data_IF_660297870481
#
_entry.id   IF_660297870481
#
_cell.length_a   1.000
_cell.length_b   1.000
_cell.length_c   1.000
_cell.angle_alpha   90.00
_cell.angle_beta   90.00
_cell.angle_gamma   90.00
#
_symmetry.space_group_name_H-M   'P 1'
#
loop_
_entity.id
_entity.type
_entity.pdbx_description
1 polymer ?
#
# COMPACT_ATOMS: atom_id res chain seq x y z
N UNK A 1 101.57 -3.34 3.49
CA UNK A 1 100.86 -4.23 2.27
C UNK A 1 99.11 -3.98 2.98
N UNK A 2 98.76 -3.15 2.08
CA UNK A 2 97.37 -2.84 2.33
C UNK A 2 96.12 -3.84 1.57
N UNK A 3 95.33 -4.29 2.75
CA UNK A 3 94.29 -5.63 2.23
C UNK A 3 92.99 -4.55 2.86
N UNK A 4 91.89 -4.05 1.64
CA UNK A 4 91.05 -3.32 1.41
C UNK A 4 89.72 -4.50 2.01
N UNK A 5 88.83 -4.34 3.50
CA UNK A 5 87.90 -4.81 3.85
C UNK A 5 86.65 -4.35 2.95
N UNK A 6 85.59 -5.33 2.12
CA UNK A 6 84.50 -4.70 1.49
C UNK A 6 83.56 -4.39 2.09
N UNK A 7 82.92 -2.93 1.33
CA UNK A 7 81.31 -2.04 2.02
C UNK A 7 80.26 -2.95 1.63
N UNK A 8 79.76 -4.33 2.13
CA UNK A 8 78.30 -4.74 1.60
C UNK A 8 77.66 -4.75 2.79
N UNK A 9 78.12 -3.97 4.25
CA UNK A 9 77.10 -4.49 5.23
C UNK A 9 76.34 -3.22 5.46
N UNK A 10 75.74 -2.18 4.48
CA UNK A 10 74.95 -0.93 4.47
C UNK A 10 73.92 -1.30 4.06
N UNK A 11 73.38 -1.92 2.53
CA UNK A 11 72.45 -2.38 1.56
C UNK A 11 71.59 -3.25 2.26
N UNK A 12 71.83 -4.11 3.18
CA UNK A 12 70.77 -5.08 3.46
C UNK A 12 69.94 -4.56 4.72
N UNK A 13 70.33 -3.42 5.72
CA UNK A 13 69.50 -2.60 5.74
C UNK A 13 68.29 -1.70 6.01
N UNK A 14 68.67 -1.34 4.52
CA UNK A 14 68.45 -0.46 4.24
C UNK A 14 66.80 -0.89 3.46
N UNK A 15 67.16 -1.85 2.75
CA UNK A 15 66.45 -2.81 2.37
C UNK A 15 64.90 -3.28 2.79
N UNK A 16 65.45 -3.89 4.44
CA UNK A 16 64.34 -4.07 5.48
C UNK A 16 63.46 -3.18 6.26
N UNK A 17 64.05 -1.87 6.34
CA UNK A 17 63.11 -0.75 6.92
C UNK A 17 62.42 -0.50 5.65
N UNK A 18 62.13 -0.50 4.60
CA UNK A 18 61.44 0.34 3.69
C UNK A 18 60.67 -1.34 3.03
N UNK A 19 60.71 -2.30 2.93
CA UNK A 19 59.98 -3.21 3.83
C UNK A 19 58.81 -3.18 4.45
N UNK A 20 59.61 -2.66 5.83
CA UNK A 20 58.63 -3.01 6.98
C UNK A 20 58.00 -1.65 7.17
N UNK A 21 57.95 -0.58 6.11
CA UNK A 21 57.29 0.41 6.43
C UNK A 21 55.97 0.00 5.22
N UNK A 22 55.85 -0.72 4.36
CA UNK A 22 55.17 -0.93 3.29
C UNK A 22 53.93 -2.36 3.88
N UNK A 23 54.56 -2.81 5.37
CA UNK A 23 52.89 -3.88 5.90
C UNK A 23 51.96 -2.78 6.71
N UNK A 24 52.47 -1.44 7.03
CA UNK A 24 51.61 -0.81 8.08
C UNK A 24 50.04 -0.32 7.19
N UNK A 25 50.49 -0.35 5.97
CA UNK A 25 49.56 0.88 5.21
C UNK A 25 48.27 0.09 4.89
N UNK A 26 48.28 -1.46 4.93
CA UNK A 26 47.20 -2.05 4.85
C UNK A 26 45.98 -2.52 6.48
N UNK A 27 46.01 -1.28 6.76
CA UNK A 27 45.01 -1.43 8.26
C UNK A 27 43.38 -0.71 7.01
N UNK A 28 42.83 -1.94 6.41
CA UNK A 28 41.82 -1.51 6.05
C UNK A 28 40.88 -1.06 7.52
N UNK A 29 41.13 0.16 7.68
CA UNK A 29 39.87 0.44 8.60
C UNK A 29 38.58 0.18 7.98
N UNK A 30 38.29 -1.00 8.58
CA UNK A 30 36.47 -1.10 8.41
C UNK A 30 36.16 0.17 9.40
N UNK A 31 35.41 1.73 9.03
CA UNK A 31 35.00 2.42 8.99
C UNK A 31 33.08 1.37 9.17
N UNK A 32 32.67 1.12 10.47
CA UNK A 32 31.86 0.95 10.99
C UNK A 32 31.00 2.31 10.70
N UNK A 33 30.04 2.12 9.35
CA UNK A 33 29.14 3.08 9.18
C UNK A 33 27.92 3.19 10.50
N UNK A 34 28.44 4.27 11.31
CA UNK A 34 27.40 4.82 12.39
C UNK A 34 26.34 5.12 11.79
N UNK A 35 25.90 4.19 12.00
CA UNK A 35 23.75 4.76 11.65
C UNK A 35 23.39 6.17 12.04
N UNK A 36 23.41 6.95 10.88
CA UNK A 36 22.64 8.43 11.33
C UNK A 36 21.76 8.37 12.30
N UNK A 37 21.57 9.38 12.86
CA UNK A 37 20.23 9.94 13.73
C UNK A 37 19.85 10.64 12.94
N UNK A 38 18.16 10.22 12.41
CA UNK A 38 17.24 10.73 11.61
C UNK A 38 16.62 11.93 11.98
N UNK A 39 16.03 11.37 13.68
CA UNK A 39 15.45 12.13 14.14
C UNK A 39 15.30 11.96 15.90
N UNK A 40 15.33 12.94 16.98
CA UNK A 40 14.90 12.74 18.26
C UNK A 40 13.84 13.39 18.85
N UNK A 41 12.97 12.30 19.61
CA UNK A 41 11.71 12.31 20.26
C UNK A 41 12.03 12.47 21.51
N UNK A 42 12.26 13.95 22.20
CA UNK A 42 12.25 13.44 23.35
C UNK A 42 13.81 12.83 23.48
N UNK A 43 13.44 12.09 24.54
CA UNK A 43 15.20 11.22 24.81
C UNK A 43 15.41 10.38 23.70
N UNK A 44 14.40 9.43 22.98
CA UNK A 44 14.45 8.68 21.91
C UNK A 44 14.64 9.17 20.55
N UNK A 45 15.80 8.05 20.14
CA UNK A 45 16.06 8.46 18.84
C UNK A 45 15.97 7.56 17.48
N UNK A 46 15.35 8.05 16.46
CA UNK A 46 14.98 7.33 15.46
C UNK A 46 15.98 7.86 14.40
N UNK A 47 17.00 6.03 13.72
CA UNK A 47 17.77 6.02 13.09
C UNK A 47 17.74 6.26 11.48
N UNK A 48 18.50 6.52 10.71
CA UNK A 48 18.29 6.53 9.33
C UNK A 48 17.77 4.78 8.79
N UNK A 49 18.46 3.95 9.48
CA UNK A 49 18.22 2.36 8.75
C UNK A 49 17.03 1.93 9.77
N UNK A 50 16.12 2.57 10.39
CA UNK A 50 14.74 2.60 10.92
C UNK A 50 13.69 3.01 10.09
N UNK A 51 14.04 4.25 9.74
CA UNK A 51 13.08 4.71 8.33
C UNK A 51 13.60 3.95 6.77
N UNK A 52 14.53 3.68 6.82
CA UNK A 52 14.84 2.83 4.87
C UNK A 52 14.40 1.35 5.47
N UNK A 53 13.98 0.64 6.84
CA UNK A 53 14.38 -0.57 7.16
C UNK A 53 12.25 -0.06 7.13
N UNK A 54 11.34 0.46 7.60
CA UNK A 54 9.78 0.63 7.31
C UNK A 54 10.07 1.03 5.60
N UNK A 55 10.40 1.69 4.72
CA UNK A 55 10.34 1.56 3.64
C UNK A 55 10.55 0.46 2.81
N UNK A 56 11.68 0.21 3.23
CA UNK A 56 12.08 -1.81 2.79
C UNK A 56 10.85 -3.03 2.64
N UNK A 57 9.97 -2.78 3.57
CA UNK A 57 8.74 -3.02 4.44
C UNK A 57 7.65 -3.08 3.48
N UNK A 58 7.42 -1.90 3.54
CA UNK A 58 6.20 -1.15 2.91
C UNK A 58 6.32 -1.08 1.07
N UNK A 59 7.96 -2.01 0.78
CA UNK A 59 7.96 -2.32 -0.48
C UNK A 59 8.45 -0.76 -1.33
N UNK A 60 8.48 0.52 -0.89
CA UNK A 60 8.72 1.39 -1.32
C UNK A 60 10.13 2.06 -1.00
N UNK A 61 10.42 2.13 -2.20
CA UNK A 61 12.42 2.41 -2.81
C UNK A 61 12.14 3.86 -3.06
N UNK A 62 11.24 4.91 -3.76
CA UNK A 62 11.34 5.95 -3.68
C UNK A 62 11.68 7.27 -2.62
N UNK A 63 13.20 7.59 -2.35
CA UNK A 63 13.76 8.77 -1.72
C UNK A 63 12.76 9.80 -1.73
N UNK A 64 11.82 10.21 -2.26
CA UNK A 64 11.02 11.48 -2.30
C UNK A 64 10.04 10.78 -0.61
N UNK A 65 9.90 9.60 -1.06
CA UNK A 65 9.02 9.19 0.47
C UNK A 65 9.83 9.37 1.96
N UNK A 66 11.15 9.36 2.00
CA UNK A 66 11.86 9.42 3.18
C UNK A 66 11.26 10.20 4.08
N UNK A 67 10.82 11.49 3.69
CA UNK A 67 10.27 12.36 4.69
C UNK A 67 8.86 11.92 5.25
N UNK A 68 8.15 11.45 4.38
CA UNK A 68 6.95 11.09 5.41
C UNK A 68 6.69 9.60 5.94
N UNK A 69 7.83 8.48 5.73
CA UNK A 69 8.14 7.67 6.68
C UNK A 69 8.72 7.94 8.26
N UNK A 70 9.88 8.85 7.89
CA UNK A 70 10.30 9.51 9.05
C UNK A 70 9.23 10.17 9.90
N UNK A 71 8.49 10.92 9.68
CA UNK A 71 7.08 11.70 10.17
C UNK A 71 6.54 10.46 10.98
N UNK A 72 5.96 9.21 10.10
CA UNK A 72 5.34 8.62 10.57
C UNK A 72 6.18 7.62 11.90
N UNK A 73 7.39 7.18 11.38
CA UNK A 73 8.28 6.91 12.77
C UNK A 73 8.09 7.70 14.02
N UNK A 74 8.40 9.00 13.95
CA UNK A 74 7.87 10.47 15.09
C UNK A 74 6.86 10.33 15.58
N UNK A 75 5.51 10.27 14.74
CA UNK A 75 4.48 10.15 15.27
C UNK A 75 3.89 8.69 16.15
N UNK A 76 4.51 7.63 15.60
CA UNK A 76 4.70 6.48 16.35
C UNK A 76 5.03 6.51 17.91
N UNK A 77 6.49 7.44 18.06
CA UNK A 77 7.42 7.18 18.93
C UNK A 77 6.38 8.60 19.93
N UNK A 78 5.35 9.73 19.28
CA UNK A 78 4.81 10.36 20.37
C UNK A 78 3.51 9.76 20.79
N UNK A 79 2.59 8.43 19.87
CA UNK A 79 1.74 8.02 21.02
C UNK A 79 2.26 7.25 21.23
N UNK A 80 3.48 6.20 21.56
CA UNK A 80 3.68 5.43 22.69
C UNK A 80 4.72 5.90 23.46
N UNK A 81 4.67 7.25 23.67
CA UNK A 81 5.44 7.75 24.85
C UNK A 81 4.06 8.59 26.04
N UNK A 82 2.78 8.61 24.56
CA UNK A 82 1.65 9.03 25.36
C UNK A 82 0.96 8.14 26.15
N UNK A 83 1.17 6.82 25.17
CA UNK A 83 0.73 5.53 25.97
C UNK A 83 1.16 5.24 27.54
N UNK A 84 2.74 5.40 27.36
CA UNK A 84 3.53 5.11 28.81
C UNK A 84 2.88 6.07 30.36
N UNK A 85 3.27 7.26 29.57
CA UNK A 85 2.54 8.18 30.17
C UNK A 85 1.12 8.16 30.95
N UNK A 86 0.06 7.36 29.79
CA UNK A 86 -1.17 7.37 30.59
C UNK A 86 -0.93 5.56 31.34
N UNK A 87 -0.19 5.13 31.34
CA UNK A 87 -0.15 3.89 32.04
C UNK A 87 -0.73 2.53 30.84
N UNK A 88 -1.05 3.24 29.64
CA UNK A 88 -1.00 2.16 28.71
C UNK A 88 -0.41 0.96 28.51
N UNK A 89 -1.20 -0.04 28.90
CA UNK A 89 0.15 -1.24 28.37
C UNK A 89 -0.96 -2.24 27.81
N UNK A 90 -0.11 -3.33 26.99
CA UNK A 90 -1.07 -4.73 26.52
C UNK A 90 -0.85 -5.73 27.55
N UNK A 91 -1.61 -6.73 27.73
CA UNK A 91 -1.61 -7.56 29.16
C UNK A 91 -1.09 -8.92 27.88
N UNK A 92 -0.57 -9.59 28.37
CA UNK A 92 0.82 -10.59 27.91
C UNK A 92 -0.65 -11.63 26.97
N UNK A 93 -1.95 -12.22 27.11
CA UNK A 93 -3.11 -12.84 26.99
C UNK A 93 -3.64 -12.21 25.90
N UNK A 94 -3.38 -10.94 26.05
CA UNK A 94 -3.86 -10.04 24.57
C UNK A 94 -3.25 -10.50 23.62
N UNK A 95 -1.61 -9.78 23.71
CA UNK A 95 -0.93 -10.29 22.64
C UNK A 95 -0.38 -11.47 21.72
N UNK A 96 -1.16 -12.57 22.63
CA UNK A 96 -0.93 -14.01 22.47
C UNK A 96 -1.88 -14.06 21.51
N UNK A 97 -3.27 -13.85 21.57
CA UNK A 97 -4.72 -13.77 21.38
C UNK A 97 -4.03 -13.44 19.36
N UNK A 98 -3.71 -12.32 19.78
CA UNK A 98 -3.50 -11.99 18.37
C UNK A 98 -2.52 -12.10 17.99
N UNK A 99 -1.65 -12.90 18.25
CA UNK A 99 -0.65 -13.93 17.47
C UNK A 99 -0.89 -14.98 17.40
N UNK A 100 -1.79 -15.46 17.99
CA UNK A 100 -3.01 -16.68 17.24
C UNK A 100 -3.72 -16.33 16.16
N UNK A 101 -4.34 -15.04 16.09
CA UNK A 101 -4.65 -14.86 14.62
C UNK A 101 -4.52 -14.37 13.82
N UNK A 102 -3.23 -13.78 13.79
CA UNK A 102 -2.12 -13.51 12.65
C UNK A 102 -1.97 -14.99 12.38
N UNK A 103 -1.12 -15.87 13.04
CA UNK A 103 -1.24 -17.14 12.58
C UNK A 103 -1.83 -18.00 11.43
N UNK A 104 -3.09 -17.96 12.48
CA UNK A 104 -4.26 -18.58 11.35
C UNK A 104 -4.66 -17.87 9.72
N UNK A 105 -4.91 -16.67 10.48
CA UNK A 105 -4.61 -15.59 8.73
C UNK A 105 -4.00 -15.76 7.98
N UNK A 106 -2.70 -15.38 8.38
CA UNK A 106 -1.57 -15.45 7.18
C UNK A 106 -0.71 -16.41 6.74
N UNK A 107 -1.00 -17.64 7.33
CA UNK A 107 0.04 -18.41 7.92
C UNK A 107 -0.89 -20.34 8.04
N UNK A 108 -2.18 -20.24 7.86
CA UNK A 108 -2.88 -21.24 7.63
C UNK A 108 -2.54 -22.19 9.58
N UNK A 109 -2.72 -21.39 10.12
CA UNK A 109 -2.60 -21.96 11.65
C UNK A 109 -0.93 -22.64 12.26
N UNK A 110 -0.23 -22.60 11.06
CA UNK A 110 1.02 -22.89 10.96
C UNK A 110 2.27 -21.91 12.04
N UNK A 111 2.20 -22.01 13.15
CA UNK A 111 3.23 -21.16 13.55
C UNK A 111 4.40 -21.35 13.63
N UNK A 112 5.32 -22.57 12.56
CA UNK A 112 6.48 -22.74 12.07
C UNK A 112 6.58 -21.99 10.55
N UNK A 113 5.57 -22.02 9.68
CA UNK A 113 5.73 -21.11 8.64
C UNK A 113 5.70 -19.30 8.88
N UNK A 114 5.20 -19.08 10.31
CA UNK A 114 5.97 -17.23 10.87
C UNK A 114 6.95 -17.27 11.29
N UNK A 115 7.78 -18.46 11.88
CA UNK A 115 9.25 -18.78 12.23
C UNK A 115 10.13 -18.66 11.12
N UNK A 116 9.64 -19.13 10.04
CA UNK A 116 10.54 -19.32 8.65
C UNK A 116 10.75 -17.79 8.09
N UNK A 117 9.52 -17.16 7.88
CA UNK A 117 9.48 -15.90 7.52
C UNK A 117 9.98 -14.81 8.15
N UNK A 118 9.85 -14.74 9.47
CA UNK A 118 10.34 -13.67 10.50
C UNK A 118 12.38 -14.12 9.87
N UNK A 119 12.45 -15.22 10.36
CA UNK A 119 14.06 -15.73 9.78
C UNK A 119 14.85 -15.50 8.56
N UNK A 120 13.83 -15.57 7.35
CA UNK A 120 14.14 -15.15 5.82
C UNK A 120 14.23 -13.65 5.85
N UNK A 121 13.38 -12.55 6.63
CA UNK A 121 13.89 -11.79 7.02
C UNK A 121 14.86 -11.13 7.89
N UNK A 122 15.35 -11.92 8.50
CA UNK A 122 16.24 -11.70 9.83
C UNK A 122 15.60 -10.88 10.76
N UNK A 123 14.40 -10.93 11.11
CA UNK A 123 14.09 -10.84 12.51
C UNK A 123 13.59 -11.82 13.59
N UNK A 124 14.22 -11.56 14.74
CA UNK A 124 13.82 -12.72 15.75
C UNK A 124 12.84 -12.49 15.98
N UNK A 125 12.26 -14.04 16.55
CA UNK A 125 10.38 -13.77 17.34
C UNK A 125 10.27 -12.62 18.59
N UNK A 126 11.09 -12.60 19.58
CA UNK A 126 10.80 -11.62 20.49
C UNK A 126 10.76 -10.03 19.58
N UNK A 127 11.67 -9.56 18.56
CA UNK A 127 11.95 -8.58 18.00
C UNK A 127 9.91 -8.41 17.79
N UNK A 128 9.52 -9.06 17.25
CA UNK A 128 8.56 -9.17 16.05
C UNK A 128 7.56 -9.40 17.24
N UNK A 129 7.68 -9.86 18.25
CA UNK A 129 6.68 -10.00 19.20
C UNK A 129 5.99 -8.39 19.71
N UNK A 130 7.47 -7.96 20.21
CA UNK A 130 7.99 -6.30 20.73
C UNK A 130 6.97 -5.04 19.53
N UNK A 131 7.46 -5.39 18.50
CA UNK A 131 6.98 -4.43 17.45
C UNK A 131 5.21 -4.88 17.50
N UNK A 132 4.78 -6.05 17.31
CA UNK A 132 3.09 -6.49 17.79
C UNK A 132 2.92 -6.09 18.53
N UNK A 133 3.33 -6.04 20.00
CA UNK A 133 2.58 -5.47 20.71
C UNK A 133 2.61 -3.89 21.00
N UNK A 134 3.55 -3.28 20.59
CA UNK A 134 4.12 -1.71 20.14
C UNK A 134 2.54 -1.04 18.94
N UNK A 135 2.59 -2.58 18.40
CA UNK A 135 1.31 -2.00 17.14
C UNK A 135 -0.29 -1.96 17.82
N UNK A 136 -0.38 -2.77 18.86
CA UNK A 136 -1.44 -2.79 19.66
C UNK A 136 -1.66 -1.94 20.58
N UNK A 137 -0.78 -1.38 20.80
CA UNK A 137 -1.05 0.01 21.29
C UNK A 137 -0.84 0.84 21.19
N UNK A 138 -0.22 1.17 19.71
CA UNK A 138 -0.55 2.32 19.02
C UNK A 138 -1.95 2.34 18.68
N UNK A 139 -2.51 1.02 18.18
CA UNK A 139 -3.77 0.93 17.78
C UNK A 139 -5.23 1.47 18.95
N UNK A 140 -4.84 0.71 20.09
CA UNK A 140 -5.57 1.29 21.46
C UNK A 140 -5.82 2.82 21.31
N UNK A 141 -4.88 3.26 21.72
CA UNK A 141 -4.21 4.72 21.96
C UNK A 141 -5.61 5.47 20.55
N UNK A 142 -4.99 5.44 19.77
CA UNK A 142 -5.63 5.73 18.33
C UNK A 142 -7.35 5.64 18.39
N UNK A 143 -7.94 4.19 18.76
CA UNK A 143 -9.38 3.85 19.12
C UNK A 143 -9.69 4.77 20.20
N UNK A 144 -8.97 5.22 21.46
CA UNK A 144 -9.72 6.01 22.40
C UNK A 144 -9.19 7.18 22.22
N UNK A 145 -8.65 7.50 21.50
CA UNK A 145 -8.47 9.21 21.47
C UNK A 145 -9.29 9.38 20.21
N UNK A 146 -8.74 8.94 18.84
CA UNK A 146 -10.14 9.35 17.93
C UNK A 146 -11.18 8.23 17.44
N UNK A 147 -11.11 7.00 17.23
CA UNK A 147 -12.13 6.24 16.67
C UNK A 147 -13.56 6.02 17.69
N UNK A 148 -13.38 5.90 18.63
CA UNK A 148 -14.71 6.45 19.27
C UNK A 148 -15.21 7.35 19.31
N UNK A 149 -14.49 8.47 18.93
CA UNK A 149 -15.04 10.07 19.43
C UNK A 149 -15.73 10.60 18.42
N UNK A 150 -15.02 9.96 16.73
CA UNK A 150 -15.57 9.79 15.55
C UNK A 150 -17.50 10.28 15.70
N UNK A 151 -17.97 11.16 15.19
CA UNK A 151 -19.55 11.51 15.01
C UNK A 151 -19.72 12.06 13.43
N UNK A 152 -20.56 11.70 12.76
CA UNK A 152 -20.87 12.38 11.81
C UNK A 152 -22.45 12.91 12.19
N UNK A 153 -22.54 14.53 12.15
CA UNK A 153 -23.00 15.69 12.41
C UNK A 153 -24.78 15.47 11.28
N UNK A 154 -25.67 15.49 11.77
CA UNK A 154 -26.67 16.08 10.44
C UNK A 154 -26.41 16.71 10.20
N UNK A 155 -25.69 17.99 10.36
CA UNK A 155 -25.44 19.28 9.31
C UNK A 155 -24.10 19.48 8.73
N UNK A 156 -23.31 18.09 9.57
CA UNK A 156 -22.02 17.84 8.29
C UNK A 156 -22.25 17.10 6.99
N UNK A 157 -23.40 16.11 7.51
CA UNK A 157 -23.52 15.17 6.24
C UNK A 157 -24.35 16.10 5.12
N UNK A 158 -25.13 16.75 5.81
CA UNK A 158 -25.91 17.84 4.78
C UNK A 158 -25.01 18.85 4.26
N UNK A 159 -23.87 18.96 4.59
CA UNK A 159 -23.15 20.04 3.93
C UNK A 159 -22.20 19.39 2.85
N UNK A 160 -21.84 18.29 3.30
CA UNK A 160 -20.84 16.91 2.60
C UNK A 160 -21.81 16.96 0.99
N UNK A 161 -23.15 16.54 0.86
CA UNK A 161 -23.73 15.67 0.08
C UNK A 161 -24.11 17.18 -1.31
N UNK A 162 -24.26 18.32 -0.29
CA UNK A 162 -24.59 19.41 -0.83
C UNK A 162 -23.51 20.24 -1.83
N UNK A 163 -22.65 19.70 -0.74
CA UNK A 163 -21.26 20.44 -1.86
C UNK A 163 -20.27 19.55 -2.72
N UNK A 164 -20.99 17.95 -2.74
CA UNK A 164 -20.11 17.21 -3.52
C UNK A 164 -21.52 16.02 -4.08
N UNK A 165 -22.40 16.89 -4.19
CA UNK A 165 -23.73 15.51 -4.94
C UNK A 165 -23.01 15.04 -6.23
N UNK A 166 -22.29 15.40 -6.89
CA UNK A 166 -21.54 14.75 -8.33
C UNK A 166 -20.51 13.52 -7.97
N UNK A 167 -20.30 13.05 -6.19
CA UNK A 167 -19.85 11.70 -5.97
C UNK A 167 -21.17 10.50 -5.61
N UNK A 168 -22.12 10.92 -5.27
CA UNK A 168 -23.31 10.34 -4.58
C UNK A 168 -24.17 10.04 -6.44
N UNK A 169 -23.47 9.31 -6.98
CA UNK A 169 -24.54 8.99 -8.25
C UNK A 169 -24.81 7.19 -7.88
N UNK A 170 -25.60 7.07 -8.67
CA UNK A 170 -25.64 5.59 -8.69
C UNK A 170 -24.72 5.11 -9.43
N UNK A 171 -24.38 3.53 -9.66
CA UNK A 171 -23.03 3.29 -10.46
C UNK A 171 -23.77 2.99 -11.53
N UNK A 172 -23.01 3.47 -12.58
CA UNK A 172 -23.22 2.89 -14.46
C UNK A 172 -23.23 1.51 -14.41
N UNK A 173 -23.97 0.41 -14.20
CA UNK A 173 -24.29 -0.44 -15.01
C UNK A 173 -24.78 -1.32 -16.04
N UNK A 174 -24.42 -1.77 -16.88
CA UNK A 174 -25.14 -2.45 -18.20
C UNK A 174 -25.90 -3.56 -17.95
N UNK A 175 -26.77 -4.34 -18.55
CA UNK A 175 -26.95 -5.55 -18.74
C UNK A 175 -26.88 -5.63 -20.52
N UNK A 176 -26.04 -6.37 -20.91
CA UNK A 176 -25.60 -6.45 -22.48
C UNK A 176 -25.42 -7.97 -22.47
N UNK A 177 -26.16 -8.00 -23.84
CA UNK A 177 -25.05 -9.58 -24.68
C UNK A 177 -24.36 -9.56 -25.80
N UNK A 178 -23.21 -10.01 -25.75
CA UNK A 178 -21.88 -10.07 -26.49
C UNK A 178 -21.44 -11.18 -27.44
N UNK A 179 -21.19 -11.38 -28.70
CA UNK A 179 -21.13 -12.39 -29.46
C UNK A 179 -19.56 -12.09 -29.59
N UNK A 180 -18.67 -12.97 -29.12
CA UNK A 180 -17.06 -12.84 -29.41
C UNK A 180 -16.56 -14.08 -30.42
N UNK A 181 -15.76 -13.67 -31.80
CA UNK A 181 -15.58 -14.53 -32.48
C UNK A 181 -13.94 -13.87 -32.28
N UNK A 182 -13.16 -15.29 -32.18
CA UNK A 182 -11.31 -15.28 -32.64
C UNK A 182 -11.25 -15.22 -33.61
N UNK A 183 -9.88 -14.41 -33.87
CA UNK A 183 -9.36 -14.51 -35.54
C UNK A 183 -9.92 -15.63 -36.45
N UNK A 184 -9.74 -16.75 -35.86
CA UNK A 184 -9.70 -17.32 -37.02
C UNK A 184 -11.21 -17.67 -37.20
N UNK A 185 -12.47 -17.12 -37.03
CA UNK A 185 -13.64 -17.53 -37.08
C UNK A 185 -14.18 -16.14 -37.66
N UNK A 186 -13.25 -15.42 -38.10
CA UNK A 186 -13.86 -13.76 -38.44
C UNK A 186 -14.68 -14.15 -39.93
N UNK A 187 -14.44 -15.23 -40.74
CA UNK A 187 -15.68 -15.28 -41.42
C UNK A 187 -16.93 -15.79 -41.14
N UNK A 188 -17.06 -15.92 -40.05
CA UNK A 188 -18.39 -16.24 -39.65
C UNK A 188 -19.33 -14.51 -39.13
N UNK A 189 -19.00 -13.44 -39.70
CA UNK A 189 -18.98 -12.33 -39.01
C UNK A 189 -20.80 -12.48 -39.86
N UNK A 190 -20.71 -12.00 -41.22
CA UNK A 190 -21.45 -12.15 -42.58
C UNK A 190 -22.84 -13.09 -42.14
N UNK A 191 -22.21 -14.38 -41.59
CA UNK A 191 -23.42 -15.58 -41.39
C UNK A 191 -24.07 -15.11 -40.28
N UNK A 192 -23.48 -14.77 -38.94
CA UNK A 192 -24.30 -14.41 -37.86
C UNK A 192 -25.02 -12.93 -37.81
N UNK A 193 -24.46 -11.83 -38.77
CA UNK A 193 -25.27 -10.78 -38.86
C UNK A 193 -26.37 -11.05 -39.70
N UNK A 194 -26.64 -12.03 -40.42
CA UNK A 194 -27.57 -12.31 -41.26
C UNK A 194 -28.80 -13.09 -40.66
N UNK A 195 -27.84 -14.17 -39.74
CA UNK A 195 -28.92 -14.63 -38.86
C UNK A 195 -29.62 -14.11 -37.47
N UNK A 196 -29.29 -12.80 -37.13
CA UNK A 196 -29.42 -11.85 -36.18
C UNK A 196 -31.15 -11.81 -36.14
N UNK A 197 -31.14 -11.33 -37.49
CA UNK A 197 -32.98 -11.35 -38.06
C UNK A 197 -33.94 -12.09 -37.78
N UNK A 198 -33.64 -13.30 -37.28
CA UNK A 198 -34.14 -14.44 -36.84
C UNK A 198 -34.52 -15.54 -35.81
N UNK A 199 -32.64 -15.06 -35.62
CA UNK A 199 -32.32 -15.89 -34.25
C UNK A 199 -31.89 -14.92 -33.19
N UNK A 200 -31.77 -15.30 -31.60
CA UNK A 200 -31.20 -14.26 -30.83
C UNK A 200 -29.74 -14.44 -30.43
N UNK A 201 -29.26 -13.74 -29.76
CA UNK A 201 -27.93 -13.45 -29.46
C UNK A 201 -27.59 -15.10 -28.80
N UNK A 202 -28.12 -15.46 -27.92
CA UNK A 202 -27.84 -16.18 -27.18
C UNK A 202 -27.87 -17.83 -28.10
N UNK A 203 -28.80 -17.95 -29.07
CA UNK A 203 -28.63 -18.69 -30.18
C UNK A 203 -27.41 -18.99 -31.45
N UNK A 204 -27.09 -17.65 -31.20
CA UNK A 204 -25.73 -17.11 -32.33
C UNK A 204 -24.47 -17.64 -30.74
N UNK A 205 -24.47 -17.78 -29.37
CA UNK A 205 -23.41 -18.35 -28.78
C UNK A 205 -23.40 -16.97 -27.96
N UNK A 206 -24.07 -15.93 -28.15
CA UNK A 206 -23.78 -14.79 -27.66
C UNK A 206 -23.77 -15.20 -25.83
N UNK A 207 -22.96 -14.61 -25.22
CA UNK A 207 -22.58 -14.16 -23.83
C UNK A 207 -23.32 -13.14 -23.17
N UNK A 208 -24.56 -13.44 -21.90
CA UNK A 208 -25.29 -12.56 -21.60
C UNK A 208 -24.03 -12.06 -20.04
N UNK A 209 -24.74 -10.87 -20.05
CA UNK A 209 -23.47 -9.95 -18.73
C UNK A 209 -24.83 -9.04 -17.83
N UNK A 210 -25.17 -9.70 -17.12
CA UNK A 210 -26.78 -8.64 -16.04
C UNK A 210 -25.75 -8.11 -15.16
N UNK A 211 -26.22 -6.40 -15.06
CA UNK A 211 -25.55 -5.50 -13.80
C UNK A 211 -24.29 -5.38 -13.97
N UNK A 212 -23.67 -5.26 -14.81
CA UNK A 212 -21.80 -5.30 -14.84
C UNK A 212 -21.37 -3.77 -14.98
N UNK A 213 -20.47 -2.89 -14.07
CA UNK A 213 -20.00 -1.74 -14.75
C UNK A 213 -18.72 -2.32 -16.16
N UNK A 214 -19.11 -1.52 -17.40
CA UNK A 214 -18.68 -2.06 -18.61
C UNK A 214 -17.18 -1.91 -18.14
N UNK A 215 -15.97 -0.96 -17.81
CA UNK A 215 -15.09 -0.65 -17.39
C UNK A 215 -14.39 -2.02 -16.35
N UNK A 216 -15.05 -2.48 -15.71
CA UNK A 216 -14.61 -3.84 -14.63
C UNK A 216 -14.23 -5.07 -15.59
N UNK A 217 -15.27 -5.06 -16.77
CA UNK A 217 -15.58 -6.64 -17.16
C UNK A 217 -15.37 -7.00 -18.72
N UNK A 218 -14.54 -5.70 -19.84
CA UNK A 218 -14.35 -5.15 -20.59
C UNK A 218 -13.32 -4.69 -20.94
N UNK A 219 -12.08 -4.27 -22.52
CA UNK A 219 -11.14 -3.90 -22.36
C UNK A 219 -11.63 -2.52 -22.05
N UNK A 220 -11.31 -1.07 -22.41
CA UNK A 220 -11.18 -0.26 -22.21
C UNK A 220 -11.53 0.03 -23.93
N UNK A 221 -11.40 0.21 -24.96
CA UNK A 221 -12.00 0.25 -26.15
C UNK A 221 -13.47 -0.10 -26.31
N UNK A 222 -13.77 -1.36 -25.39
CA UNK A 222 -15.07 -1.86 -26.01
C UNK A 222 -16.14 -1.24 -24.48
N UNK A 223 -15.44 -1.23 -23.72
CA UNK A 223 -16.33 -0.12 -22.49
C UNK A 223 -16.49 1.55 -23.06
N UNK A 224 -15.92 1.73 -23.65
CA UNK A 224 -16.16 2.74 -24.77
C UNK A 224 -16.88 3.13 -25.76
N UNK A 225 -16.99 1.97 -26.28
CA UNK A 225 -18.36 1.29 -27.61
C UNK A 225 -19.75 1.39 -26.66
N UNK A 226 -19.47 0.91 -25.37
CA UNK A 226 -20.65 0.38 -24.83
C UNK A 226 -21.51 1.96 -24.30
N UNK A 227 -20.57 2.75 -23.84
CA UNK A 227 -21.42 3.80 -22.98
C UNK A 227 -21.61 4.62 -24.24
N UNK A 228 -21.38 4.71 -25.79
CA UNK A 228 -22.20 5.43 -26.77
C UNK A 228 -23.26 5.18 -27.39
N UNK A 229 -23.20 3.71 -26.63
CA UNK A 229 -24.52 2.24 -27.38
C UNK A 229 -26.18 3.05 -26.77
N UNK A 230 -27.26 3.39 -27.39
CA UNK A 230 -28.26 3.08 -26.84
C UNK A 230 -28.42 1.91 -26.27
N UNK A 231 -29.74 1.68 -25.37
CA UNK A 231 -30.59 1.01 -25.06
C UNK A 231 -31.15 0.06 -26.12
N UNK A 232 -31.55 -1.15 -26.04
CA UNK A 232 -31.75 -2.13 -27.25
C UNK A 232 -31.28 -1.52 -28.22
N UNK A 233 -30.22 -1.33 -28.60
CA UNK A 233 -29.34 -1.23 -30.00
C UNK A 233 -28.46 -2.67 -30.19
N UNK A 234 -27.42 -2.99 -30.97
CA UNK A 234 -26.66 -3.48 -31.54
C UNK A 234 -25.52 -2.36 -31.77
N UNK A 235 -24.56 -3.10 -31.73
CA UNK A 235 -23.15 -2.25 -32.44
C UNK A 235 -23.41 -3.09 -34.44
N UNK A 236 -22.02 -2.49 -34.55
CA UNK A 236 -21.40 -2.66 -35.26
C UNK A 236 -20.20 -3.88 -34.88
N UNK A 237 -19.61 -4.70 -36.16
CA UNK A 237 -18.61 -5.91 -35.58
C UNK A 237 -17.00 -4.38 -34.93
N UNK A 238 -16.96 -4.84 -33.78
CA UNK A 238 -15.49 -4.14 -33.39
C UNK A 238 -14.35 -4.81 -33.44
N UNK A 239 -13.17 -4.87 -34.09
CA UNK A 239 -12.22 -5.00 -33.72
C UNK A 239 -11.00 -5.14 -32.87
N UNK A 240 -10.81 -5.50 -31.97
CA UNK A 240 -9.38 -5.49 -31.02
C UNK A 240 -8.74 -6.30 -30.62
N UNK A 241 -7.49 -6.59 -31.22
CA UNK A 241 -6.45 -7.82 -30.82
C UNK A 241 -6.76 -8.98 -31.70
N UNK A 242 -7.24 -8.54 -33.10
CA UNK A 242 -8.04 -9.84 -33.70
C UNK A 242 -9.01 -10.23 -33.76
N UNK A 243 -9.82 -10.17 -32.40
CA UNK A 243 -11.08 -10.76 -31.83
C UNK A 243 -12.00 -9.70 -32.36
N UNK A 244 -13.18 -10.16 -32.82
CA UNK A 244 -14.51 -9.61 -33.27
C UNK A 244 -15.65 -9.68 -32.32
N UNK A 245 -16.12 -8.41 -31.92
CA UNK A 245 -16.90 -8.18 -30.63
C UNK A 245 -18.23 -7.96 -31.78
N UNK A 246 -19.09 -8.62 -31.42
CA UNK A 246 -20.74 -7.71 -31.69
C UNK A 246 -21.30 -7.69 -30.17
N UNK A 247 -21.89 -6.00 -30.05
CA UNK A 247 -22.73 -5.73 -28.73
C UNK A 247 -23.96 -5.58 -28.96
N UNK A 248 -24.58 -6.04 -28.05
CA UNK A 248 -26.01 -5.70 -27.59
C UNK A 248 -26.46 -5.39 -26.25
N UNK A 249 -26.64 -3.71 -26.30
CA UNK A 249 -27.11 -3.49 -24.72
C UNK A 249 -28.36 -3.33 -24.77
N UNK A 250 -28.84 -4.31 -23.82
CA UNK A 250 -30.34 -4.79 -23.31
C UNK A 250 -30.58 -3.83 -22.41
N UNK A 251 -30.14 -3.40 -21.63
CA UNK A 251 -29.91 -2.49 -20.37
C UNK A 251 -29.32 -1.19 -19.79
N UNK A 252 -29.79 -0.31 -19.18
CA UNK A 252 -28.82 0.93 -18.23
C UNK A 252 -29.17 1.01 -17.42
N UNK A 253 -28.08 1.16 -16.29
CA UNK A 253 -28.67 1.87 -14.95
C UNK A 253 -28.03 3.56 -15.13
N UNK A 254 -28.80 3.99 -15.17
CA UNK A 254 -28.12 5.31 -15.56
C UNK A 254 -27.63 6.16 -14.33
N UNK A 255 -26.32 6.93 -14.48
CA UNK A 255 -26.01 7.53 -13.66
C UNK A 255 -26.73 8.33 -12.76
N UNK A 256 -27.49 8.10 -12.10
CA UNK A 256 -28.98 8.94 -11.34
C UNK A 256 -27.98 9.61 -10.00
N UNK A 257 -28.12 11.14 -9.92
CA UNK A 257 -27.62 11.61 -8.59
C UNK A 257 -28.57 10.40 -7.56
N UNK A 258 -28.52 10.00 -6.69
CA UNK A 258 -29.00 9.56 -5.46
C UNK A 258 -29.35 10.43 -4.96
N UNK A 259 -30.37 10.57 -4.28
CA UNK A 259 -30.92 11.50 -3.32
C UNK A 259 -30.10 11.41 -2.04
N UNK A 260 -30.46 11.94 -1.06
CA UNK A 260 -29.59 11.98 0.33
C UNK A 260 -29.94 10.98 1.00
N UNK A 261 -31.22 10.48 1.18
CA UNK A 261 -31.35 9.33 2.08
C UNK A 261 -30.48 8.27 1.25
N UNK A 262 -30.96 8.25 0.06
CA UNK A 262 -30.22 6.67 -1.07
C UNK A 262 -29.03 6.47 -0.81
N UNK A 263 -28.56 8.08 -0.34
CA UNK A 263 -26.22 8.27 -0.11
C UNK A 263 -26.26 7.97 1.25
N UNK A 264 -26.96 8.12 1.70
CA UNK A 264 -27.01 8.02 3.47
C UNK A 264 -25.89 7.26 4.26
N UNK A 265 -25.62 6.46 3.91
CA UNK A 265 -24.70 5.66 4.35
C UNK A 265 -23.06 6.12 3.60
N UNK A 266 -23.28 5.94 2.87
CA UNK A 266 -21.77 6.78 1.80
C UNK A 266 -21.18 8.11 2.02
N UNK A 267 -22.54 8.68 2.67
CA UNK A 267 -22.47 10.28 3.09
C UNK A 267 -21.66 10.21 5.10
N UNK A 268 -22.72 9.39 5.39
CA UNK A 268 -21.59 9.03 6.88
C UNK A 268 -20.61 8.75 6.87
N UNK A 269 -20.00 7.70 6.49
CA UNK A 269 -19.06 7.27 5.85
C UNK A 269 -17.58 7.96 5.93
N UNK A 270 -18.13 9.00 4.79
CA UNK A 270 -17.23 10.11 4.37
C UNK A 270 -17.01 10.83 5.49
N UNK A 271 -18.25 11.49 5.89
CA UNK A 271 -18.16 12.57 6.65
C UNK A 271 -17.16 11.92 8.16
N UNK A 272 -17.19 10.86 8.19
CA UNK A 272 -17.02 9.88 9.68
C UNK A 272 -15.04 9.99 9.33
N UNK A 273 -14.75 9.37 8.18
CA UNK A 273 -13.71 9.24 7.71
C UNK A 273 -12.76 10.90 8.22
N UNK A 274 -13.57 11.78 7.61
CA UNK A 274 -12.91 13.26 7.23
C UNK A 274 -12.85 13.49 8.65
N UNK A 275 -13.90 13.39 10.01
CA UNK A 275 -13.40 13.61 11.33
C UNK A 275 -12.65 13.05 11.89
N UNK A 276 -12.61 11.48 11.67
CA UNK A 276 -11.63 10.56 12.27
C UNK A 276 -10.30 11.06 11.68
N UNK A 277 -9.52 11.86 10.58
CA UNK A 277 -8.89 12.67 10.07
C UNK A 277 -8.38 13.61 10.65
N UNK A 278 -9.19 14.64 11.11
CA UNK A 278 -9.09 15.81 11.61
C UNK A 278 -9.10 15.32 13.24
N UNK A 279 -9.91 14.70 13.58
CA UNK A 279 -9.37 14.31 15.14
C UNK A 279 -7.96 13.83 15.23
N UNK A 280 -7.46 12.88 14.43
CA UNK A 280 -6.03 12.48 14.41
C UNK A 280 -5.27 13.83 14.42
N UNK A 281 -5.08 14.66 13.15
CA UNK A 281 -3.97 15.45 12.85
C UNK A 281 -3.99 15.93 14.36
N UNK A 282 -5.28 16.68 15.05
CA UNK A 282 -5.65 17.44 15.83
C UNK A 282 -4.39 16.74 17.59
N UNK A 283 -5.08 15.38 17.27
CA UNK A 283 -4.32 14.60 18.62
C UNK A 283 -2.64 14.66 18.32
N UNK A 284 -2.04 14.85 17.06
CA UNK A 284 -0.78 14.23 16.81
C UNK A 284 -0.14 15.99 16.70
N UNK A 285 -0.40 16.81 16.80
CA UNK A 285 -0.22 18.22 16.38
C UNK A 285 -0.15 18.45 18.06
N UNK A 286 -1.04 18.35 19.29
CA UNK A 286 -0.96 18.33 20.32
C UNK A 286 0.26 17.57 21.16
N UNK A 287 0.48 16.08 20.92
CA UNK A 287 1.39 15.43 20.89
C UNK A 287 2.86 16.43 20.87
N UNK A 288 3.08 16.87 19.36
CA UNK A 288 3.97 17.03 18.83
C UNK A 288 4.44 18.90 19.73
N UNK A 289 3.30 19.58 19.85
CA UNK A 289 3.62 20.52 20.57
C UNK A 289 4.23 20.65 22.18
N UNK A 290 3.64 19.38 22.67
CA UNK A 290 4.46 18.35 24.15
C UNK A 290 5.39 17.97 24.09
N UNK A 291 6.05 17.83 23.24
CA UNK A 291 7.48 16.99 23.13
C UNK A 291 8.08 17.63 22.37
N UNK A 292 9.86 17.64 22.84
CA UNK A 292 10.83 18.10 22.05
C UNK A 292 11.34 16.94 20.93
N UNK A 293 11.02 17.85 19.72
CA UNK A 293 11.46 17.03 18.61
C UNK A 293 12.95 17.54 17.71
N UNK A 294 13.55 17.02 17.12
CA UNK A 294 14.18 17.72 16.20
C UNK A 294 14.93 16.30 15.00
N UNK A 295 14.51 17.20 13.81
CA UNK A 295 15.31 16.22 12.87
C UNK A 295 16.55 16.68 12.37
N UNK A 296 17.56 15.99 11.71
CA UNK A 296 18.88 15.92 11.32
C UNK A 296 18.96 16.09 10.28
#
# INVERSE_FOLDING_TARGET
>A
MNVRLPRVRFALATFIILHLSFLISSSTAFAVELDGIAARVGEEAILRSDVLNEMQRAGVRDAAEYASFLNQLIDRKLILRAAASSKMTMQDWVVESRVREIVKKAFDGDRNKLIETLSRQKISYPEWLAKTKEDMVVGAMRWNVVDKNVTASPAAMRAEYDAHRERYVQDHKVTMSVILLKPEDKLRREEISAALKTKSFEELGGRKYENVKAEEVFKPEVAEEIAKMPKGTISHWIEIDGWSFLLRKDDETSGKALSFDEAYDAIEATVKEAEAKRLYEAWIERLRADTYIKVF
#
